data_IF_879918765668
#
_entry.id   IF_879918765668
#
_cell.length_a   1.000
_cell.length_b   1.000
_cell.length_c   1.000
_cell.angle_alpha   90.00
_cell.angle_beta   90.00
_cell.angle_gamma   90.00
#
_symmetry.space_group_name_H-M   'P 1'
#
loop_
_entity.id
_entity.type
_entity.pdbx_description
1 polymer ?
#
# COMPACT_ATOMS: atom_id res chain seq x y z
N UNK A 1 -0.08 -9.30 9.71
CA UNK A 1 1.03 -8.96 10.36
C UNK A 1 2.49 -10.11 9.53
N UNK A 2 2.28 -10.22 8.10
CA UNK A 2 3.85 -10.34 7.69
C UNK A 2 4.06 -11.50 7.67
N UNK A 3 3.83 -12.81 8.21
CA UNK A 3 3.78 -13.96 9.02
C UNK A 3 4.38 -15.33 8.20
N UNK A 4 4.38 -14.89 6.54
CA UNK A 4 4.55 -16.36 5.63
C UNK A 4 6.25 -17.13 6.16
N UNK A 5 7.14 -16.36 6.89
CA UNK A 5 8.32 -16.81 7.39
C UNK A 5 8.42 -17.44 8.87
N UNK A 6 6.82 -17.09 9.72
CA UNK A 6 6.91 -17.43 10.87
C UNK A 6 7.56 -16.05 11.72
N UNK A 7 7.76 -14.48 11.03
CA UNK A 7 8.50 -13.66 11.76
C UNK A 7 7.64 -12.60 11.80
N UNK A 8 6.30 -12.98 12.33
CA UNK A 8 5.68 -11.98 12.23
C UNK A 8 5.25 -10.67 13.35
N UNK A 9 5.75 -11.68 14.59
CA UNK A 9 6.05 -10.60 15.70
C UNK A 9 7.46 -9.45 15.37
N UNK A 10 7.98 -10.11 14.84
CA UNK A 10 9.30 -9.36 14.85
C UNK A 10 9.09 -8.13 13.34
N UNK A 11 8.28 -8.57 12.74
CA UNK A 11 7.93 -7.61 11.60
C UNK A 11 6.59 -6.81 11.98
N UNK A 12 5.45 -6.88 13.14
CA UNK A 12 5.26 -5.86 13.79
C UNK A 12 5.99 -4.57 14.26
N UNK A 13 7.04 -5.14 15.18
CA UNK A 13 7.97 -4.00 15.41
C UNK A 13 8.38 -3.08 14.78
N UNK A 14 8.84 -3.68 13.46
CA UNK A 14 9.71 -3.08 12.91
C UNK A 14 8.60 -1.88 11.85
N UNK A 15 6.99 -2.27 11.54
CA UNK A 15 6.42 -1.40 11.26
C UNK A 15 5.95 -0.35 11.80
N UNK A 16 5.78 -0.82 13.58
CA UNK A 16 5.42 0.44 14.23
C UNK A 16 6.58 1.56 14.12
N UNK A 17 8.39 0.78 14.10
CA UNK A 17 9.44 1.65 14.02
C UNK A 17 9.53 2.53 12.51
N UNK A 18 9.43 1.81 11.36
CA UNK A 18 8.80 2.49 10.10
C UNK A 18 7.76 3.79 10.25
N UNK A 19 6.76 3.31 10.77
CA UNK A 19 5.49 4.66 10.91
C UNK A 19 5.85 5.54 12.19
N UNK A 20 7.04 5.58 12.94
CA UNK A 20 6.92 6.14 14.06
C UNK A 20 8.33 7.31 13.24
N UNK A 21 8.64 6.79 12.28
CA UNK A 21 9.65 7.69 11.35
C UNK A 21 8.93 8.08 10.50
N UNK A 22 8.35 7.92 10.08
CA UNK A 22 7.07 8.74 9.13
C UNK A 22 6.22 9.66 9.84
N UNK A 23 6.48 9.66 11.52
CA UNK A 23 5.28 10.53 11.80
C UNK A 23 3.68 9.97 12.01
N UNK A 24 3.75 9.00 12.25
CA UNK A 24 2.42 7.94 12.05
C UNK A 24 2.49 7.86 13.84
N UNK A 25 1.76 8.25 14.70
CA UNK A 25 1.79 7.59 15.82
C UNK A 25 0.91 6.59 15.92
N UNK A 26 1.56 5.46 17.08
CA UNK A 26 1.08 3.89 17.05
C UNK A 26 0.00 3.78 17.59
N UNK A 27 -0.98 4.65 18.00
CA UNK A 27 -2.34 4.46 17.66
C UNK A 27 -3.22 4.73 16.74
N UNK A 28 -2.11 4.99 15.53
CA UNK A 28 -2.95 5.34 14.40
C UNK A 28 -2.39 3.71 13.41
N UNK A 29 -1.55 2.99 13.99
CA UNK A 29 -1.25 1.94 13.05
C UNK A 29 -1.96 0.80 13.79
N UNK A 30 -2.57 0.08 13.16
CA UNK A 30 -3.47 -1.44 13.10
C UNK A 30 -3.10 -2.45 12.49
N UNK A 31 -2.63 -3.67 13.09
CA UNK A 31 -1.94 -4.76 12.16
C UNK A 31 -3.17 -6.07 12.50
N UNK A 32 -3.99 -6.29 11.21
CA UNK A 32 -4.79 -7.43 11.22
C UNK A 32 -4.01 -8.77 11.13
N UNK A 33 -4.51 -9.56 12.05
CA UNK A 33 -3.47 -10.78 11.96
C UNK A 33 -4.88 -11.74 11.88
N UNK A 34 -5.36 -12.09 11.07
CA UNK A 34 -6.72 -12.95 11.06
C UNK A 34 -6.29 -14.17 10.62
N UNK A 35 -6.72 -15.46 11.16
CA UNK A 35 -6.35 -16.87 9.97
C UNK A 35 -7.18 -16.91 8.69
N UNK A 36 -7.87 -16.37 8.34
CA UNK A 36 -8.45 -16.58 6.87
C UNK A 36 -7.48 -15.55 6.30
N UNK A 37 -7.08 -14.56 6.61
CA UNK A 37 -5.96 -13.58 5.80
C UNK A 37 -4.39 -13.99 6.34
N UNK A 38 -4.00 -15.05 6.16
CA UNK A 38 -2.55 -15.27 6.03
C UNK A 38 -1.58 -15.23 4.95
N UNK A 39 -0.34 -14.19 5.67
CA UNK A 39 0.86 -13.72 4.71
C UNK A 39 1.12 -15.18 3.90
N UNK A 40 0.61 -15.32 2.59
CA UNK A 40 1.03 -16.23 1.84
C UNK A 40 0.36 -15.89 0.36
N UNK A 41 1.64 -15.91 -0.53
CA UNK A 41 1.14 -15.69 -1.90
C UNK A 41 0.72 -16.56 -2.87
N UNK A 42 1.03 -17.83 -2.22
CA UNK A 42 0.00 -18.96 -2.93
C UNK A 42 -1.56 -18.66 -2.31
N UNK A 43 -2.38 -18.27 -1.49
CA UNK A 43 -3.69 -17.77 -0.79
C UNK A 43 -4.31 -16.68 -1.10
N UNK A 44 -5.27 -16.85 -1.93
CA UNK A 44 -6.15 -15.58 -2.24
C UNK A 44 -6.99 -15.21 -1.00
N UNK A 45 -7.05 -14.24 -0.44
CA UNK A 45 -7.60 -13.59 0.78
C UNK A 45 -9.38 -13.50 0.45
N UNK A 46 -10.03 -14.09 1.28
CA UNK A 46 -11.56 -13.96 1.26
C UNK A 46 -12.07 -12.33 0.86
N UNK A 47 -12.72 -11.75 -0.29
CA UNK A 47 -12.80 -10.45 -0.68
C UNK A 47 -13.81 -10.15 0.54
N UNK A 48 -14.82 -10.95 1.10
CA UNK A 48 -15.93 -10.38 1.17
C UNK A 48 -15.52 -9.71 2.61
N UNK A 49 -14.59 -10.59 3.54
CA UNK A 49 -14.39 -10.60 4.93
C UNK A 49 -13.25 -9.49 4.99
N UNK A 50 -12.58 -8.91 3.98
CA UNK A 50 -11.42 -8.10 3.77
C UNK A 50 -12.36 -6.97 3.46
N UNK A 51 -13.17 -6.66 2.95
CA UNK A 51 -13.54 -5.54 2.63
C UNK A 51 -14.74 -5.16 4.04
N UNK A 52 -14.85 -6.40 4.59
CA UNK A 52 -15.72 -6.07 6.09
C UNK A 52 -14.61 -5.19 7.41
N UNK A 53 -13.43 -6.06 7.16
CA UNK A 53 -12.11 -5.15 7.65
C UNK A 53 -11.90 -3.48 7.67
N UNK A 54 -12.07 -3.28 6.45
CA UNK A 54 -11.50 -2.32 6.09
C UNK A 54 -12.60 -1.01 5.95
N UNK A 55 -13.66 -1.63 5.61
CA UNK A 55 -15.51 -0.68 6.13
C UNK A 55 -15.12 -0.08 7.52
N UNK A 56 -15.39 -1.57 8.21
CA UNK A 56 -15.56 -1.69 9.57
C UNK A 56 -14.39 -0.56 10.48
N UNK A 57 -12.76 -0.53 9.90
CA UNK A 57 -11.81 0.16 10.48
C UNK A 57 -12.09 1.75 9.74
N UNK A 58 -12.79 1.71 8.56
CA UNK A 58 -12.81 3.49 8.30
C UNK A 58 -14.20 3.99 8.82
N UNK A 59 -15.09 3.18 9.19
CA UNK A 59 -15.73 3.80 10.22
C UNK A 59 -15.48 4.09 11.61
N UNK A 60 -15.03 3.19 12.10
CA UNK A 60 -13.99 3.51 13.73
C UNK A 60 -13.56 4.52 13.40
N UNK A 61 -12.86 5.47 12.60
CA UNK A 61 -11.72 5.95 12.71
C UNK A 61 -11.94 7.38 11.81
N UNK A 62 -13.48 7.24 11.61
CA UNK A 62 -13.47 8.59 9.85
C UNK A 62 -12.71 8.34 9.12
N UNK A 63 -12.46 7.90 8.60
CA UNK A 63 -11.29 7.91 7.43
C UNK A 63 -11.72 8.76 6.10
N UNK A 64 -11.91 9.57 5.37
CA UNK A 64 -12.30 10.18 4.59
C UNK A 64 -11.41 9.77 2.85
N UNK A 65 -10.35 9.10 3.63
CA UNK A 65 -9.47 9.12 1.87
C UNK A 65 -8.38 7.30 2.44
N UNK A 66 -8.89 6.60 1.60
CA UNK A 66 -7.83 5.41 1.50
C UNK A 66 -6.86 5.21 0.25
N UNK A 67 -5.61 4.89 0.79
CA UNK A 67 -4.40 4.82 -0.50
C UNK A 67 -4.18 3.34 -0.56
N UNK A 68 -4.58 2.47 -1.83
CA UNK A 68 -4.06 1.43 -1.71
C UNK A 68 -3.71 0.96 -2.74
N UNK A 69 -3.02 -0.48 -3.38
CA UNK A 69 -2.94 -0.83 -4.48
C UNK A 69 -3.92 -0.98 -5.30
N UNK A 70 -3.47 -0.91 -7.07
CA UNK A 70 -4.29 -1.20 -8.20
C UNK A 70 -4.40 -2.71 -8.36
N UNK A 71 -5.20 -3.16 -9.51
CA UNK A 71 -5.21 -4.32 -9.96
C UNK A 71 -3.90 -5.24 -10.14
N UNK A 72 -2.85 -4.56 -10.23
CA UNK A 72 -1.72 -4.99 -10.95
C UNK A 72 -1.06 -5.49 -9.65
N UNK A 73 -1.19 -5.05 -8.08
CA UNK A 73 -1.00 -4.95 -6.84
C UNK A 73 0.70 -4.62 -6.86
N UNK A 74 1.12 -3.44 -7.44
CA UNK A 74 2.80 -3.45 -8.11
C UNK A 74 3.84 -4.54 -9.05
N UNK A 75 3.73 -5.58 -8.91
CA UNK A 75 4.23 -6.49 -8.93
C UNK A 75 3.64 -7.64 -9.05
N UNK A 76 2.40 -7.87 -9.13
CA UNK A 76 1.19 -9.09 -9.04
C UNK A 76 1.85 -9.54 -7.86
N UNK A 77 1.10 -9.11 -6.92
CA UNK A 77 1.50 -10.11 -5.24
C UNK A 77 0.23 -10.04 -5.14
N UNK A 78 -0.79 -11.29 -4.81
CA UNK A 78 -1.88 -12.19 -4.44
C UNK A 78 -2.72 -10.86 -3.33
N UNK A 79 -1.75 -10.87 -2.49
CA UNK A 79 -2.46 -10.04 -1.03
C UNK A 79 -3.03 -8.29 -1.69
N UNK A 80 -2.18 -8.04 -2.50
CA UNK A 80 -2.17 -6.60 -2.59
C UNK A 80 -3.36 -6.92 -3.67
N UNK A 81 -3.48 -7.39 -4.68
CA UNK A 81 -4.72 -7.54 -6.27
C UNK A 81 -5.99 -7.75 -4.75
N UNK A 82 -5.47 -8.75 -3.80
CA UNK A 82 -7.54 -9.01 -3.17
C UNK A 82 -7.13 -7.80 -2.60
N UNK A 83 -5.98 -6.79 -2.02
CA UNK A 83 -7.12 -5.42 -1.37
C UNK A 83 -7.65 -4.46 -2.40
N UNK A 84 -7.23 -4.42 -3.44
CA UNK A 84 -7.80 -3.98 -4.99
C UNK A 84 -9.27 -4.44 -5.19
N UNK A 85 -9.25 -6.10 -4.63
CA UNK A 85 -10.44 -6.31 -5.45
C UNK A 85 -11.63 -6.42 -4.36
N UNK A 86 -11.27 -6.30 -3.05
CA UNK A 86 -11.99 -6.25 -1.83
C UNK A 86 -12.77 -4.50 -2.15
N UNK A 87 -12.09 -3.49 -2.29
CA UNK A 87 -12.43 -2.06 -2.73
C UNK A 87 -13.42 -2.00 -4.03
N UNK A 88 -13.27 -2.58 -4.72
CA UNK A 88 -13.14 -2.80 -5.81
C UNK A 88 -15.44 -3.78 -5.67
N UNK A 89 -15.21 -5.00 -5.13
CA UNK A 89 -15.75 -5.59 -4.65
C UNK A 89 -17.11 -4.96 -4.64
N UNK A 90 -18.20 -5.90 -5.73
CA UNK A 90 -19.70 -5.83 -5.88
C UNK A 90 -20.89 -5.59 -4.58
N UNK A 91 -20.44 -5.01 -3.42
CA UNK A 91 -21.19 -5.12 -2.79
C UNK A 91 -21.89 -3.27 -2.85
N UNK A 92 -22.21 -3.22 -3.29
CA UNK A 92 -22.63 -2.06 -4.27
C UNK A 92 -23.93 -0.92 -3.47
N UNK A 93 -23.86 -1.71 -2.15
CA UNK A 93 -24.71 -1.07 -1.20
C UNK A 93 -24.10 -0.55 0.08
N UNK A 94 -23.02 -0.88 0.99
CA UNK A 94 -22.01 -0.62 1.93
C UNK A 94 -21.36 -0.27 0.84
N UNK A 95 -20.44 -0.32 0.18
CA UNK A 95 -19.15 0.35 -0.17
C UNK A 95 -20.33 1.90 -1.11
N UNK A 96 -21.01 1.44 -1.62
CA UNK A 96 -22.09 2.80 -1.97
C UNK A 96 -21.89 3.52 -0.86
N UNK A 97 -22.96 3.34 0.50
CA UNK A 97 -22.99 4.08 1.36
C UNK A 97 -21.29 4.84 2.09
N UNK A 98 -20.48 4.03 1.89
CA UNK A 98 -19.26 4.68 2.09
C UNK A 98 -18.61 5.63 1.74
N UNK A 99 -18.56 5.50 -0.12
CA UNK A 99 -18.78 6.50 -1.13
C UNK A 99 -19.22 8.00 -1.18
N UNK A 100 -21.16 7.74 -0.80
CA UNK A 100 -21.63 8.41 -0.79
C UNK A 100 -22.07 9.09 0.01
N UNK A 101 -22.69 8.04 1.55
CA UNK A 101 -22.79 8.86 2.32
C UNK A 101 -21.59 9.38 3.62
N UNK A 102 -20.96 8.63 3.79
CA UNK A 102 -19.59 8.85 4.28
C UNK A 102 -18.37 9.99 3.51
N UNK A 103 -18.79 9.81 2.46
CA UNK A 103 -17.77 10.79 1.40
C UNK A 103 -16.19 10.37 1.59
N UNK A 104 -15.96 8.76 1.94
CA UNK A 104 -14.69 8.52 1.57
C UNK A 104 -14.26 8.46 0.15
N UNK A 105 -12.96 8.84 0.00
CA UNK A 105 -12.92 8.39 -1.77
C UNK A 105 -11.59 7.17 -1.54
N UNK A 106 -11.43 6.39 -2.51
CA UNK A 106 -10.39 5.60 -2.69
C UNK A 106 -9.06 5.96 -3.61
N UNK A 107 -7.92 5.79 -3.67
CA UNK A 107 -6.98 6.03 -4.40
C UNK A 107 -5.76 5.18 -4.57
N UNK A 108 -5.84 4.59 -5.51
CA UNK A 108 -4.84 3.15 -6.16
C UNK A 108 -3.63 3.38 -6.59
N UNK A 109 -2.62 2.94 -6.82
CA UNK A 109 -1.26 3.35 -6.12
C UNK A 109 -0.70 2.15 -7.96
N UNK A 110 -0.82 3.52 -9.07
CA UNK A 110 -0.62 2.77 -10.59
C UNK A 110 0.67 1.82 -10.65
N UNK A 111 0.26 0.43 -11.20
CA UNK A 111 1.29 -0.86 -11.40
C UNK A 111 2.17 -0.15 -12.72
N UNK A 112 3.08 -0.11 -13.32
CA UNK A 112 4.00 0.24 -14.22
C UNK A 112 4.46 -0.78 -14.65
N UNK A 113 5.08 -0.65 -15.80
CA UNK A 113 6.08 -2.19 -16.18
C UNK A 113 7.07 -1.83 -15.77
N UNK A 114 7.98 -3.53 -16.04
CA UNK A 114 9.51 -3.21 -15.44
C UNK A 114 10.24 -2.15 -15.82
N UNK A 115 9.95 -1.30 -17.26
CA UNK A 115 10.89 -0.24 -17.42
C UNK A 115 10.74 0.73 -16.36
N UNK A 116 9.71 1.51 -16.56
CA UNK A 116 8.94 2.56 -15.64
C UNK A 116 9.76 2.27 -14.34
N UNK A 117 9.18 1.18 -13.55
CA UNK A 117 9.44 0.63 -12.54
C UNK A 117 11.14 0.87 -11.95
N UNK A 118 12.18 0.16 -12.73
CA UNK A 118 13.37 0.72 -12.42
C UNK A 118 14.33 1.77 -12.86
N UNK A 119 13.96 3.01 -13.68
CA UNK A 119 14.38 4.68 -14.48
C UNK A 119 14.46 5.26 -13.06
N UNK A 120 13.67 5.55 -12.12
CA UNK A 120 14.07 6.45 -10.90
C UNK A 120 13.31 7.67 -11.39
N UNK A 121 14.08 8.29 -10.95
CA UNK A 121 13.28 9.57 -10.72
C UNK A 121 13.44 10.20 -12.47
N UNK A 122 14.08 9.26 -13.90
CA UNK A 122 14.30 9.50 -15.30
C UNK A 122 12.72 9.74 -15.61
N UNK A 123 11.72 9.07 -14.15
CA UNK A 123 10.24 8.51 -15.05
C UNK A 123 9.39 10.00 -14.96
N UNK A 124 10.09 11.05 -14.60
CA UNK A 124 9.12 12.07 -14.16
C UNK A 124 8.94 12.62 -15.60
N UNK A 125 9.95 12.70 -16.55
CA UNK A 125 8.72 13.76 -17.88
C UNK A 125 7.92 12.56 -18.27
N UNK A 126 7.36 11.21 -18.11
CA UNK A 126 7.00 10.26 -18.66
C UNK A 126 5.14 10.23 -17.49
N UNK A 127 5.66 10.36 -16.34
CA UNK A 127 4.58 10.64 -15.20
C UNK A 127 3.97 11.93 -15.54
N UNK A 128 4.42 12.80 -15.89
CA UNK A 128 4.19 14.25 -15.84
C UNK A 128 3.28 14.11 -17.15
N UNK A 129 3.36 13.90 -17.94
CA UNK A 129 2.94 13.57 -19.58
C UNK A 129 1.56 12.35 -19.56
N UNK A 130 1.24 11.66 -18.97
CA UNK A 130 0.58 10.63 -18.69
C UNK A 130 -0.41 11.40 -17.80
N UNK A 131 -1.83 11.26 -17.88
CA UNK A 131 -2.94 11.49 -16.82
C UNK A 131 -2.55 10.91 -15.27
N UNK A 132 -3.19 11.55 -14.39
CA UNK A 132 -3.32 10.52 -13.59
C UNK A 132 -4.29 11.64 -12.24
N UNK A 133 -4.93 11.22 -11.28
CA UNK A 133 -5.84 11.90 -10.39
C UNK A 133 -5.25 12.68 -9.42
N UNK A 134 -3.42 11.74 -8.91
CA UNK A 134 -3.27 12.75 -8.50
C UNK A 134 -1.51 12.19 -8.37
N UNK A 135 -0.55 12.78 -8.72
CA UNK A 135 1.08 13.09 -9.07
C UNK A 135 2.00 12.77 -7.80
N UNK A 136 2.28 12.06 -7.32
CA UNK A 136 3.14 12.72 -5.83
C UNK A 136 4.96 12.52 -6.54
N UNK A 137 5.36 13.84 -6.42
CA UNK A 137 6.90 13.34 -6.93
C UNK A 137 7.77 13.72 -5.33
N UNK A 138 8.23 12.84 -4.74
CA UNK A 138 9.17 13.21 -3.41
C UNK A 138 10.07 13.84 -3.54
N UNK A 139 10.86 15.15 -2.82
CA UNK A 139 12.35 16.12 -2.56
C UNK A 139 13.01 14.77 -2.15
N UNK A 140 14.22 14.86 -2.61
CA UNK A 140 15.25 14.52 -1.88
C UNK A 140 15.09 14.04 0.16
N UNK A 141 14.98 14.87 0.64
CA UNK A 141 14.90 14.94 1.66
C UNK A 141 13.39 13.81 2.20
N UNK A 142 12.46 14.20 1.45
CA UNK A 142 11.40 12.83 1.93
C UNK A 142 11.71 11.59 1.39
N UNK A 143 12.38 11.42 -0.32
CA UNK A 143 12.67 10.06 -0.22
C UNK A 143 13.90 9.37 0.70
N UNK A 144 14.67 10.32 1.29
CA UNK A 144 15.77 9.31 2.01
C UNK A 144 15.05 9.15 3.61
N UNK A 145 14.05 9.69 3.55
CA UNK A 145 13.08 9.71 5.42
C UNK A 145 12.50 8.26 4.59
N UNK A 146 11.62 7.77 3.63
CA UNK A 146 11.16 7.24 2.83
C UNK A 146 12.38 5.84 3.01
N UNK A 147 13.48 5.99 2.75
CA UNK A 147 14.29 5.14 2.55
C UNK A 147 15.02 4.76 4.25
N UNK A 148 14.86 5.37 4.95
CA UNK A 148 15.53 5.49 6.15
C UNK A 148 14.10 4.51 7.01
N UNK A 149 12.56 4.57 6.42
CA UNK A 149 11.41 3.84 7.15
C UNK A 149 11.42 2.15 6.55
N UNK A 150 12.01 2.40 5.20
CA UNK A 150 12.21 0.59 4.37
C UNK A 150 13.15 -0.06 5.11
N UNK A 151 14.21 0.73 5.82
CA UNK A 151 15.15 0.19 6.62
C UNK A 151 15.31 -0.07 7.94
N UNK A 152 14.18 0.12 8.49
CA UNK A 152 13.21 -0.48 9.63
C UNK A 152 12.87 -1.50 9.56
N UNK A 153 12.96 -2.23 8.18
CA UNK A 153 12.35 -4.10 8.02
C UNK A 153 13.44 -4.56 7.53
N UNK A 154 14.29 -4.79 8.60
CA UNK A 154 15.32 -5.71 8.95
C UNK A 154 15.33 -6.73 8.40
N UNK A 155 14.35 -7.56 8.87
CA UNK A 155 13.50 -9.11 8.99
C UNK A 155 13.44 -9.09 6.81
N UNK A 156 13.00 -8.51 5.99
CA UNK A 156 12.72 -8.40 5.38
C UNK A 156 13.48 -7.64 4.02
N UNK A 157 14.15 -7.35 4.45
CA UNK A 157 15.48 -5.89 3.89
C UNK A 157 16.61 -7.19 2.78
N UNK A 158 16.35 -8.24 2.40
CA UNK A 158 16.86 -8.91 0.89
C UNK A 158 17.75 -7.87 0.15
N UNK A 159 18.38 -8.59 -0.17
CA UNK A 159 19.76 -7.77 -0.84
C UNK A 159 19.05 -7.00 -2.64
N UNK A 160 17.74 -7.78 -3.17
CA UNK A 160 17.03 -7.13 -4.01
C UNK A 160 16.26 -5.76 -3.87
N UNK A 161 15.76 -5.91 -2.16
CA UNK A 161 15.13 -4.76 -1.70
C UNK A 161 16.38 -3.21 -2.04
N UNK A 162 17.59 -3.62 -1.35
CA UNK A 162 17.94 -2.64 -1.77
C UNK A 162 18.17 -2.01 -3.22
N UNK A 163 18.84 -2.81 -4.13
CA UNK A 163 18.06 -2.15 -5.63
C UNK A 163 16.98 -1.83 -5.73
N UNK A 164 16.18 -2.43 -5.03
CA UNK A 164 14.51 -1.70 -5.36
C UNK A 164 14.41 -0.31 -4.86
N UNK A 165 15.01 0.15 -3.70
CA UNK A 165 15.41 0.96 -3.28
C UNK A 165 16.19 2.52 -3.47
N UNK A 166 17.16 2.02 -4.28
CA UNK A 166 18.10 2.54 -5.28
C UNK A 166 17.03 3.05 -6.64
N UNK A 167 16.95 1.87 -7.40
CA UNK A 167 16.33 2.19 -8.78
C UNK A 167 14.68 2.52 -9.08
N UNK A 168 14.05 2.13 -7.96
CA UNK A 168 12.73 1.91 -8.16
C UNK A 168 12.25 3.52 -7.98
N UNK A 169 11.23 3.67 -9.24
CA UNK A 169 10.70 4.73 -9.51
C UNK A 169 9.36 5.27 -7.84
N UNK A 170 8.65 3.85 -7.50
CA UNK A 170 8.13 4.27 -6.67
C UNK A 170 9.09 4.75 -5.15
N UNK A 171 10.27 4.86 -5.32
CA UNK A 171 10.76 5.69 -3.83
C UNK A 171 10.54 6.73 -3.94
N UNK A 172 9.94 7.41 -5.18
CA UNK A 172 10.30 9.01 -5.71
C UNK A 172 8.96 9.65 -6.55
N UNK A 173 8.36 8.91 -7.23
CA UNK A 173 7.44 9.18 -8.29
C UNK A 173 6.11 8.26 -7.77
N UNK A 174 4.94 8.68 -7.23
CA UNK A 174 3.92 7.69 -7.11
C UNK A 174 2.81 8.32 -7.80
N UNK A 175 2.17 7.44 -9.23
CA UNK A 175 0.80 8.15 -9.43
C UNK A 175 -0.06 7.07 -8.97
N UNK A 176 -1.14 8.40 -8.67
CA UNK A 176 -2.80 7.46 -8.08
C UNK A 176 -3.77 7.77 -8.65
N UNK A 177 -4.45 7.07 -8.90
CA UNK A 177 -6.16 6.71 -9.84
C UNK A 177 -6.83 6.99 -8.63
N UNK A 178 -8.29 7.84 -9.09
CA UNK A 178 -9.65 7.37 -8.08
C UNK A 178 -10.15 6.32 -8.43
N UNK A 179 -10.49 5.14 -7.80
CA UNK A 179 -10.95 4.08 -7.95
C UNK A 179 -12.76 3.91 -8.57
#
# INVERSE_FOLDING_TARGET
>A
SGNYYNQGEIRKKELEQSCFLLGIPASNVTVVDDRDLPDNPAVEWDIQLLAAFVLKHIEANNINLVVTFDAGGVSGHANHISLYAALRYKYWFEIFILFFCLGCHVLVLESVNLFRKYISILDVPISCLLPSDALFILTEEETERARSAMRCHHSQLLWFRHIYMLFSRYMVINSLRLL
#
